data_IF_487888331552
#
_entry.id   IF_487888331552
#
_cell.length_a   1.000
_cell.length_b   1.000
_cell.length_c   1.000
_cell.angle_alpha   90.00
_cell.angle_beta   90.00
_cell.angle_gamma   90.00
#
_symmetry.space_group_name_H-M   'P 1'
#
loop_
_entity.id
_entity.type
_entity.pdbx_description
1 polymer ?
#
# COMPACT_ATOMS: atom_id res chain seq x y z
N UNK A 1 11.06 -8.18 -1.24
CA UNK A 1 10.81 -9.52 -2.03
C UNK A 1 8.61 -8.49 -1.94
N UNK A 2 8.57 -8.59 -3.58
CA UNK A 2 6.95 -8.68 -3.37
C UNK A 2 5.81 -9.30 -2.77
N UNK A 3 5.28 -9.26 -1.38
CA UNK A 3 4.41 -9.88 -1.37
C UNK A 3 3.02 -9.96 -2.14
N UNK A 4 2.20 -10.98 -2.56
CA UNK A 4 1.19 -10.97 -2.91
C UNK A 4 0.23 -9.83 -2.34
N UNK A 5 -0.75 -9.76 -2.92
CA UNK A 5 -2.32 -8.60 -2.56
C UNK A 5 -3.30 -9.80 -2.70
N UNK A 6 -4.33 -9.51 -1.84
CA UNK A 6 -5.67 -9.69 -2.45
C UNK A 6 -6.42 -8.72 -2.62
N UNK A 7 -6.68 -8.75 -3.75
CA UNK A 7 -7.52 -7.74 -4.38
C UNK A 7 -9.42 -7.68 -4.35
N UNK A 8 -9.80 -8.84 -4.34
CA UNK A 8 -11.11 -8.79 -3.55
C UNK A 8 -11.30 -8.50 -2.56
N UNK A 9 -10.34 -8.55 -0.87
CA UNK A 9 -10.28 -7.96 0.48
C UNK A 9 -10.35 -6.86 0.34
N UNK A 10 -9.68 -6.23 -0.32
CA UNK A 10 -9.24 -4.74 -0.68
C UNK A 10 -10.34 -3.75 -1.11
N UNK A 11 -10.83 -4.68 -2.26
CA UNK A 11 -11.94 -3.71 -2.81
C UNK A 11 -13.66 -3.45 -1.91
N UNK A 12 -13.31 -4.76 -0.65
CA UNK A 12 -14.52 -4.98 0.10
C UNK A 12 -14.49 -4.20 1.27
N UNK A 13 -13.05 -3.88 2.04
CA UNK A 13 -12.65 -3.52 3.20
C UNK A 13 -12.06 -2.08 3.16
N UNK A 14 -11.16 -1.66 1.90
CA UNK A 14 -10.50 -0.42 2.06
C UNK A 14 -9.03 -0.42 2.54
N UNK A 15 -8.99 -1.78 3.34
CA UNK A 15 -7.79 -2.02 4.20
C UNK A 15 -6.44 -3.32 3.28
N UNK A 16 -5.41 -2.14 2.70
CA UNK A 16 -4.13 -2.86 2.10
C UNK A 16 -3.61 -3.71 2.52
N UNK A 17 -3.50 -3.43 4.71
CA UNK A 17 -2.40 -4.18 5.22
C UNK A 17 -3.30 -5.48 5.08
N UNK A 18 -4.23 -5.44 5.69
CA UNK A 18 -5.32 -6.78 5.86
C UNK A 18 -5.62 -7.83 4.49
N UNK A 19 -5.44 -6.95 3.26
CA UNK A 19 -5.56 -7.63 2.01
C UNK A 19 -3.95 -8.69 1.94
N UNK A 20 -2.82 -7.97 2.46
CA UNK A 20 -1.52 -8.59 1.95
C UNK A 20 -1.70 -9.75 3.40
N UNK A 21 -2.17 -9.59 4.22
CA UNK A 21 -1.80 -10.80 5.27
C UNK A 21 -2.94 -11.49 5.05
N UNK A 22 -4.20 -11.37 4.36
CA UNK A 22 -5.08 -12.42 3.78
C UNK A 22 -4.24 -13.75 2.70
N UNK A 23 -3.67 -12.77 1.79
CA UNK A 23 -2.95 -13.12 0.74
C UNK A 23 -1.87 -14.21 0.97
N UNK A 24 -0.69 -13.51 1.90
CA UNK A 24 0.37 -14.43 2.80
C UNK A 24 -0.06 -15.52 3.58
N UNK A 25 -1.44 -15.68 3.69
CA UNK A 25 -1.96 -16.89 4.71
C UNK A 25 -1.84 -18.31 3.60
N UNK A 26 -2.29 -18.10 1.94
CA UNK A 26 -2.48 -19.14 1.85
C UNK A 26 -1.39 -20.03 1.42
N UNK A 27 -1.35 -21.90 1.66
CA UNK A 27 -1.03 -23.00 1.85
C UNK A 27 0.58 -22.74 0.75
N UNK A 28 0.09 -22.66 -0.36
CA UNK A 28 1.21 -22.34 -1.64
C UNK A 28 2.35 -21.47 -1.17
N UNK A 29 2.13 -19.88 -0.58
CA UNK A 29 2.71 -18.80 -0.28
C UNK A 29 3.54 -19.44 1.01
N UNK A 30 2.65 -19.62 1.90
CA UNK A 30 3.43 -20.58 3.03
C UNK A 30 4.57 -21.60 2.88
N UNK A 31 4.02 -22.80 1.80
CA UNK A 31 5.45 -23.18 1.04
C UNK A 31 6.12 -22.59 0.37
N UNK A 32 6.51 -21.46 -0.11
CA UNK A 32 7.48 -20.41 -0.94
C UNK A 32 8.47 -20.48 0.32
N UNK A 33 8.22 -20.82 1.51
CA UNK A 33 9.28 -20.09 2.78
C UNK A 33 9.99 -21.13 3.34
N UNK A 34 9.42 -22.68 3.12
CA UNK A 34 10.21 -23.45 3.46
C UNK A 34 11.32 -24.19 2.48
N UNK A 35 12.46 -24.76 3.52
CA UNK A 35 13.59 -25.22 3.10
C UNK A 35 13.69 -26.41 1.24
N UNK A 36 12.66 -27.13 1.22
CA UNK A 36 12.45 -27.34 0.07
C UNK A 36 12.09 -26.57 -1.65
N UNK A 37 11.54 -26.22 -1.28
CA UNK A 37 10.90 -24.67 -2.14
C UNK A 37 12.21 -23.63 -2.35
N UNK A 38 12.69 -23.34 -1.30
CA UNK A 38 14.13 -22.54 -1.31
C UNK A 38 14.73 -22.89 -2.32
N UNK A 39 15.27 -24.11 -1.91
CA UNK A 39 16.96 -25.09 -2.71
C UNK A 39 16.32 -25.85 -3.96
N UNK A 40 15.40 -25.98 -4.06
CA UNK A 40 15.00 -26.36 -5.60
C UNK A 40 14.26 -25.41 -6.68
N UNK A 41 13.98 -24.26 -6.15
CA UNK A 41 13.58 -23.10 -7.07
C UNK A 41 13.56 -22.01 -7.00
N UNK A 42 13.63 -21.54 -5.17
CA UNK A 42 13.11 -20.12 -5.37
C UNK A 42 14.84 -19.62 -5.41
N UNK A 43 16.11 -20.06 -5.11
CA UNK A 43 17.15 -19.49 -4.81
C UNK A 43 17.71 -19.71 -6.40
N UNK A 44 17.69 -20.61 -7.44
CA UNK A 44 17.94 -20.64 -8.51
C UNK A 44 16.78 -19.73 -9.69
N UNK A 45 15.47 -19.34 -8.96
CA UNK A 45 14.62 -18.35 -9.83
C UNK A 45 15.41 -16.85 -9.76
N UNK A 46 15.99 -16.65 -8.25
CA UNK A 46 16.25 -15.45 -7.60
C UNK A 46 17.82 -14.78 -8.55
N UNK A 47 18.75 -16.15 -8.51
CA UNK A 47 20.15 -15.85 -9.69
C UNK A 47 19.76 -15.60 -10.81
N UNK A 48 18.66 -16.34 -11.20
CA UNK A 48 18.40 -15.52 -12.96
C UNK A 48 18.05 -13.89 -13.00
N UNK A 49 17.28 -13.47 -11.50
CA UNK A 49 17.43 -11.78 -11.55
C UNK A 49 18.22 -10.94 -11.08
N UNK A 50 19.51 -11.60 -10.91
CA UNK A 50 20.92 -11.14 -10.33
C UNK A 50 20.90 -11.13 -9.05
N UNK A 51 19.74 -11.63 -8.00
CA UNK A 51 19.90 -11.42 -6.66
C UNK A 51 20.98 -12.88 -6.22
N UNK A 52 21.99 -12.49 -5.78
CA UNK A 52 23.10 -13.85 -5.48
C UNK A 52 22.79 -14.63 -4.15
N UNK A 53 22.47 -13.46 -2.83
CA UNK A 53 21.98 -13.73 -2.11
C UNK A 53 20.93 -14.56 -1.44
N UNK A 54 20.10 -15.37 -2.62
CA UNK A 54 18.89 -16.09 -2.43
C UNK A 54 17.82 -15.88 -2.05
N UNK A 55 16.61 -16.87 -1.60
CA UNK A 55 15.29 -16.38 -0.96
C UNK A 55 15.42 -16.59 -0.38
N UNK A 56 15.03 -15.51 0.86
CA UNK A 56 15.02 -15.18 1.92
C UNK A 56 13.69 -16.16 2.59
N UNK A 57 14.32 -17.10 3.48
CA UNK A 57 12.53 -17.78 4.42
C UNK A 57 12.05 -17.05 5.23
N UNK A 58 12.68 -15.81 5.70
CA UNK A 58 11.71 -15.48 6.96
C UNK A 58 10.44 -14.92 6.16
N UNK A 59 9.05 -16.11 7.14
CA UNK A 59 7.68 -16.11 6.38
C UNK A 59 7.56 -14.18 6.85
N UNK A 60 6.90 -13.36 6.57
CA UNK A 60 6.52 -12.36 6.66
C UNK A 60 5.14 -11.57 7.92
N UNK A 61 4.52 -13.37 8.32
CA UNK A 61 3.88 -12.98 9.06
C UNK A 61 4.17 -13.29 10.07
N UNK A 62 3.97 -12.98 11.26
CA UNK A 62 4.25 -13.34 12.96
C UNK A 62 3.52 -12.87 13.82
N UNK A 63 3.08 -13.93 14.53
CA UNK A 63 1.74 -13.26 15.86
C UNK A 63 0.57 -12.48 15.03
N UNK A 64 0.35 -12.44 13.60
CA UNK A 64 -0.90 -11.39 13.01
C UNK A 64 0.08 -10.34 12.59
N UNK A 65 1.23 -9.44 12.88
CA UNK A 65 1.90 -8.50 12.60
C UNK A 65 2.99 -8.94 11.55
N UNK A 66 2.84 -8.04 10.41
CA UNK A 66 3.57 -8.30 8.99
C UNK A 66 5.30 -7.67 9.75
N UNK A 67 6.23 -8.49 9.79
CA UNK A 67 7.74 -7.94 9.91
C UNK A 67 8.77 -8.35 9.03
N UNK A 68 9.44 -7.23 8.63
CA UNK A 68 10.39 -7.06 7.45
C UNK A 68 9.54 -6.39 6.28
N UNK A 69 8.42 -6.06 6.23
CA UNK A 69 8.06 -5.58 4.87
C UNK A 69 8.07 -4.06 5.22
N UNK A 70 8.43 -3.75 4.18
CA UNK A 70 8.41 -2.44 4.04
C UNK A 70 6.85 -1.42 2.66
N UNK A 71 6.40 -0.71 3.42
CA UNK A 71 4.88 -0.72 2.22
C UNK A 71 6.11 0.45 1.14
N UNK A 72 6.41 -0.22 0.15
CA UNK A 72 6.56 0.24 -1.51
C UNK A 72 5.29 0.64 -2.24
N UNK A 73 5.50 1.86 -3.11
CA UNK A 73 4.49 2.31 -3.56
C UNK A 73 4.26 1.39 -5.02
N UNK A 74 3.29 1.06 -5.14
CA UNK A 74 2.92 -0.38 -5.98
C UNK A 74 3.05 0.27 -7.36
N UNK A 75 3.66 -0.59 -8.59
CA UNK A 75 4.45 -0.37 -9.66
C UNK A 75 3.29 -0.06 -10.30
N UNK A 76 3.19 1.17 -11.79
CA UNK A 76 2.47 2.17 -12.17
C UNK A 76 1.11 1.51 -12.63
N UNK A 77 1.07 0.11 -13.02
CA UNK A 77 -0.11 -1.19 -13.22
C UNK A 77 -1.19 -0.83 -11.81
N UNK A 78 -1.37 -0.37 -10.68
CA UNK A 78 -1.95 0.01 -9.68
C UNK A 78 -2.63 1.12 -10.14
N UNK A 79 -2.20 1.72 -11.34
CA UNK A 79 -3.00 3.45 -11.05
C UNK A 79 -4.12 3.34 -12.14
N UNK A 80 -4.26 2.45 -12.71
CA UNK A 80 -5.60 2.24 -13.36
C UNK A 80 -6.75 2.99 -13.24
N UNK A 81 -7.24 3.08 -11.53
CA UNK A 81 -7.44 3.43 -10.44
C UNK A 81 -7.86 5.15 -10.72
N UNK A 82 -6.86 5.43 -10.58
CA UNK A 82 -6.57 6.53 -10.40
C UNK A 82 -6.62 7.60 -12.09
N UNK A 83 -6.24 7.08 -12.96
CA UNK A 83 -6.35 7.68 -14.29
C UNK A 83 -7.30 7.09 -15.00
N UNK A 84 -8.26 6.09 -14.08
CA UNK A 84 -9.88 6.09 -14.97
C UNK A 84 -10.70 6.02 -14.32
N UNK A 85 -10.66 6.22 -12.86
CA UNK A 85 -11.89 6.67 -11.68
C UNK A 85 -12.62 7.46 -11.95
N UNK A 86 -12.50 8.16 -12.86
CA UNK A 86 -13.20 9.97 -13.43
C UNK A 86 -15.01 9.59 -12.70
N UNK A 87 -15.48 10.07 -11.90
CA UNK A 87 -16.73 10.60 -11.28
C UNK A 87 -17.01 11.52 -12.40
N UNK A 88 -18.53 11.59 -12.82
CA UNK A 88 -19.17 12.72 -12.93
C UNK A 88 -19.00 14.50 -12.02
N UNK A 89 -19.34 13.91 -10.50
CA UNK A 89 -18.70 14.73 -9.29
C UNK A 89 -17.56 15.13 -9.17
N UNK A 90 -16.90 16.24 -9.69
CA UNK A 90 -16.15 16.76 -8.62
C UNK A 90 -15.98 16.53 -7.22
N UNK A 91 -14.91 16.29 -6.44
CA UNK A 91 -14.61 16.91 -5.46
C UNK A 91 -14.59 17.80 -4.73
N UNK A 92 -14.83 17.74 -3.71
CA UNK A 92 -15.54 19.45 -3.01
C UNK A 92 -14.06 19.75 -1.82
N UNK A 93 -14.16 21.05 -1.78
CA UNK A 93 -12.74 21.95 -1.28
C UNK A 93 -12.55 21.10 0.34
N UNK A 94 -14.06 21.02 0.89
CA UNK A 94 -13.94 20.34 2.18
C UNK A 94 -13.28 18.84 2.19
N UNK A 95 -13.35 18.50 0.99
CA UNK A 95 -12.78 17.00 1.16
C UNK A 95 -11.22 16.86 1.20
N UNK A 96 -10.33 18.08 0.47
CA UNK A 96 -9.18 18.40 0.90
C UNK A 96 -8.28 19.44 2.08
N UNK A 97 -9.31 20.14 1.88
CA UNK A 97 -9.21 21.59 3.30
C UNK A 97 -9.87 21.76 4.53
N UNK A 98 -9.13 20.33 5.02
CA UNK A 98 -10.13 20.32 6.19
C UNK A 98 -8.91 19.45 7.26
N UNK A 99 -8.67 19.58 8.80
CA UNK A 99 -7.66 19.08 9.56
C UNK A 99 -7.27 17.65 9.06
N UNK A 100 -8.35 16.71 8.98
CA UNK A 100 -8.38 15.33 8.44
C UNK A 100 -8.62 15.04 7.09
N UNK A 101 -7.72 16.08 6.55
CA UNK A 101 -8.36 15.79 4.36
C UNK A 101 -7.83 15.09 4.47
N UNK A 102 -8.31 15.09 2.71
CA UNK A 102 -7.44 14.05 1.66
C UNK A 102 -5.81 14.39 1.59
N UNK A 103 -5.60 15.40 1.84
CA UNK A 103 -4.03 16.19 1.50
C UNK A 103 -3.43 16.64 2.72
N UNK A 104 -2.34 16.11 3.47
CA UNK A 104 -1.45 15.75 4.54
C UNK A 104 -0.30 17.24 3.91
N UNK A 105 -0.27 18.54 3.91
CA UNK A 105 0.20 19.60 3.77
C UNK A 105 1.51 19.84 4.32
N UNK A 106 1.73 18.80 5.42
CA UNK A 106 2.97 18.84 6.72
C UNK A 106 3.34 18.18 6.32
N UNK A 107 3.40 16.95 5.41
CA UNK A 107 4.08 15.77 4.74
C UNK A 107 4.17 16.37 3.48
N UNK A 108 3.55 16.72 2.57
CA UNK A 108 4.26 17.94 1.31
C UNK A 108 4.50 18.41 1.38
N UNK A 109 5.51 19.01 2.82
CA UNK A 109 6.28 20.13 2.78
C UNK A 109 5.91 21.39 2.75
N UNK A 110 4.57 22.28 2.99
CA UNK A 110 4.10 23.41 3.12
C UNK A 110 4.43 23.76 4.82
N UNK A 111 4.90 25.14 4.77
CA UNK A 111 5.17 25.77 5.67
C UNK A 111 4.09 25.61 7.39
N UNK A 112 4.25 25.65 8.23
CA UNK A 112 3.08 25.46 9.52
C UNK A 112 2.08 26.49 9.18
N UNK A 113 2.58 28.04 8.59
CA UNK A 113 1.54 28.92 8.52
C UNK A 113 0.66 28.70 6.98
N UNK A 114 1.03 27.61 6.33
CA UNK A 114 0.75 27.79 4.97
C UNK A 114 -0.35 26.54 5.08
N UNK A 115 0.17 25.49 6.16
CA UNK A 115 -0.88 24.32 6.26
C UNK A 115 -2.07 24.83 7.11
N UNK A 116 -1.93 25.49 8.17
CA UNK A 116 -2.98 26.10 8.79
C UNK A 116 -4.40 27.25 8.10
N UNK A 117 -3.54 27.72 6.99
CA UNK A 117 -4.32 28.85 5.98
C UNK A 117 -5.44 27.56 5.29
N UNK A 118 -4.57 26.68 4.79
CA UNK A 118 -5.30 25.63 3.59
C UNK A 118 -6.15 24.50 4.31
N UNK A 119 -6.34 24.35 6.29
CA UNK A 119 -6.64 23.77 6.58
C UNK A 119 -7.83 24.57 7.27
N UNK A 120 -7.95 25.94 6.93
CA UNK A 120 -8.88 26.58 7.55
C UNK A 120 -9.33 27.93 6.51
N UNK A 121 -9.74 27.64 5.38
CA UNK A 121 -10.21 28.30 4.27
C UNK A 121 -11.61 28.54 4.81
N UNK A 122 -11.65 30.03 4.79
CA UNK A 122 -12.99 30.94 4.82
C UNK A 122 -14.29 30.08 3.81
N UNK A 123 -13.78 29.89 2.80
CA UNK A 123 -15.01 29.33 1.84
C UNK A 123 -15.07 27.79 1.93
N UNK A 124 -14.70 26.98 2.74
CA UNK A 124 -14.86 25.47 3.17
C UNK A 124 -16.39 25.97 4.54
N UNK A 125 -15.95 27.17 5.50
CA UNK A 125 -16.81 27.58 6.53
C UNK A 125 -18.02 27.57 5.92
N UNK A 126 -18.43 28.38 4.86
CA UNK A 126 -19.76 29.32 4.64
C UNK A 126 -20.74 28.12 3.58
N UNK A 127 -20.19 27.15 3.31
CA UNK A 127 -21.63 25.76 2.98
C UNK A 127 -21.91 25.09 3.79
N UNK A 128 -22.77 25.74 4.29
CA UNK A 128 -24.26 24.85 4.92
C UNK A 128 -25.36 25.48 4.95
#
# INVERSE_FOLDING_TARGET
MILPFDYPSYYETGNAIESVKIAIQNPIVKRMYETPFKLYMMDEFMSYFGVLEGWKTDYPLVDGKLVNVEPHWMRQMGTLMVNHGIEKTGRQCDECHTTDGILDFELLGYSPERVYELEHLPEVSTRR
#
